data_IF_224382225305
#
_entry.id   IF_224382225305
#
_cell.length_a   1.000
_cell.length_b   1.000
_cell.length_c   1.000
_cell.angle_alpha   90.00
_cell.angle_beta   90.00
_cell.angle_gamma   90.00
#
_symmetry.space_group_name_H-M   'P 1'
#
loop_
_entity.id
_entity.type
_entity.pdbx_description
1 polymer ?
#
# COMPACT_ATOMS: atom_id res chain seq x y z
N UNK A 1 3.82 13.04 2.26
CA UNK A 1 3.73 12.98 0.57
C UNK A 1 4.82 11.85 0.50
N UNK A 2 4.39 10.45 -0.57
CA UNK A 2 5.09 9.24 -0.74
C UNK A 2 5.36 8.99 -2.13
N UNK A 3 6.27 8.04 -2.73
CA UNK A 3 6.56 8.00 -3.92
C UNK A 3 6.27 6.79 -4.69
N UNK A 4 5.49 5.82 -3.59
CA UNK A 4 5.33 4.51 -4.09
C UNK A 4 6.40 3.29 -4.30
N UNK A 5 7.38 3.86 -3.84
CA UNK A 5 8.52 3.09 -3.56
C UNK A 5 8.69 2.01 -2.35
N UNK A 6 8.17 1.17 -2.03
CA UNK A 6 8.23 0.01 -0.98
C UNK A 6 9.69 0.05 0.00
N UNK A 7 10.37 0.08 1.21
CA UNK A 7 11.53 0.57 1.81
C UNK A 7 11.43 -0.81 2.25
N UNK A 8 10.39 -1.25 3.19
CA UNK A 8 10.06 -2.46 4.05
C UNK A 8 9.01 -2.81 3.60
N UNK A 9 8.61 -4.53 3.72
CA UNK A 9 7.69 -5.30 4.33
C UNK A 9 7.49 -5.43 6.09
N UNK A 10 6.65 -4.81 6.15
CA UNK A 10 6.45 -4.64 7.97
C UNK A 10 5.47 -6.17 8.09
N UNK A 11 5.30 -5.96 9.37
CA UNK A 11 4.28 -7.26 9.93
C UNK A 11 3.84 -6.61 11.35
N UNK A 12 2.30 -7.03 11.01
CA UNK A 12 1.20 -6.86 11.91
C UNK A 12 1.13 -7.35 12.90
N UNK A 13 2.10 -6.56 14.54
CA UNK A 13 2.03 -7.14 15.30
C UNK A 13 0.50 -7.41 16.04
N UNK A 14 -0.34 -6.41 16.17
CA UNK A 14 -1.35 -6.26 16.80
C UNK A 14 -2.34 -5.59 16.64
N UNK A 15 -3.96 -5.41 16.41
CA UNK A 15 -4.45 -4.95 15.76
C UNK A 15 -5.28 -4.71 17.45
N UNK A 16 -5.72 -3.60 17.52
CA UNK A 16 -6.74 -3.18 18.93
C UNK A 16 -7.50 -2.24 18.51
N UNK A 17 -8.78 -2.83 18.27
CA UNK A 17 -9.92 -2.50 17.95
C UNK A 17 -10.46 -1.28 19.38
N UNK A 18 -11.23 -0.26 18.84
CA UNK A 18 -11.78 0.90 20.26
C UNK A 18 -13.13 0.98 19.12
N UNK A 19 -13.95 2.22 20.08
CA UNK A 19 -15.26 2.26 19.59
C UNK A 19 -15.30 2.59 18.57
N UNK A 20 -14.21 3.60 17.97
CA UNK A 20 -14.19 4.43 16.54
C UNK A 20 -12.84 4.81 15.64
N UNK A 21 -12.11 3.98 16.12
CA UNK A 21 -10.94 3.16 15.71
C UNK A 21 -10.22 2.21 15.98
N UNK A 22 -9.24 1.90 15.72
CA UNK A 22 -8.09 1.03 15.95
C UNK A 22 -6.81 1.29 16.35
N UNK A 23 -5.95 0.51 17.02
CA UNK A 23 -4.59 0.89 17.13
C UNK A 23 -3.86 -0.30 16.38
N UNK A 24 -3.21 -0.10 15.21
CA UNK A 24 -2.33 -0.89 14.56
C UNK A 24 -1.02 -0.98 15.00
N UNK A 25 -0.52 -2.29 15.74
CA UNK A 25 1.13 -2.13 16.36
C UNK A 25 1.82 -2.71 14.88
N UNK A 26 2.74 -2.36 14.09
CA UNK A 26 3.74 -2.78 13.24
C UNK A 26 4.88 -2.81 13.60
N UNK A 27 5.77 -4.21 13.30
CA UNK A 27 7.03 -4.72 13.72
C UNK A 27 7.64 -4.11 12.11
N UNK A 28 8.68 -3.60 12.14
CA UNK A 28 9.37 -2.58 11.02
C UNK A 28 11.10 -2.60 12.18
N UNK A 29 11.84 -2.23 10.87
CA UNK A 29 13.34 -1.84 10.97
C UNK A 29 13.26 -0.67 10.24
N UNK A 30 13.98 -0.91 9.06
CA UNK A 30 14.26 0.03 8.07
C UNK A 30 13.79 1.67 8.19
N UNK A 31 12.27 0.84 8.36
CA UNK A 31 11.75 2.43 8.59
C UNK A 31 11.33 3.43 9.60
N UNK A 32 11.91 2.59 10.75
CA UNK A 32 12.11 3.17 12.07
C UNK A 32 13.04 4.18 12.05
N UNK A 33 14.03 3.67 11.33
CA UNK A 33 15.52 4.76 11.08
C UNK A 33 15.46 5.90 10.74
N UNK A 34 15.50 6.93 11.99
CA UNK A 34 15.37 8.18 12.24
C UNK A 34 13.58 8.83 11.95
N UNK A 35 12.85 7.82 12.09
CA UNK A 35 11.49 8.11 12.31
C UNK A 35 11.06 8.48 13.78
N UNK A 36 10.44 9.59 13.64
CA UNK A 36 10.15 10.19 15.22
C UNK A 36 8.45 10.27 15.17
N UNK A 37 8.10 10.14 16.42
CA UNK A 37 6.17 10.39 16.63
C UNK A 37 5.94 11.19 15.95
N UNK A 38 4.82 11.40 15.54
CA UNK A 38 3.90 12.39 14.69
C UNK A 38 4.43 12.27 12.80
N UNK A 39 5.32 11.63 12.95
CA UNK A 39 5.69 11.48 11.18
C UNK A 39 4.89 10.27 10.84
N UNK A 40 4.72 10.43 9.23
CA UNK A 40 3.82 9.79 8.38
C UNK A 40 4.95 8.92 7.68
N UNK A 41 3.65 7.39 7.75
CA UNK A 41 4.25 6.33 7.13
C UNK A 41 3.41 5.70 6.41
N UNK A 42 3.25 5.49 4.99
CA UNK A 42 2.36 4.47 4.13
C UNK A 42 2.59 3.19 4.34
N UNK A 43 1.03 2.56 5.08
CA UNK A 43 0.49 1.29 5.18
C UNK A 43 0.12 0.96 4.36
N UNK A 44 0.63 0.10 3.45
CA UNK A 44 0.16 -0.37 1.75
C UNK A 44 -0.67 1.31 1.27
N UNK A 45 0.27 1.96 0.91
CA UNK A 45 -0.47 3.13 0.80
C UNK A 45 -0.81 4.13 1.19
N UNK A 46 -1.40 3.57 2.80
CA UNK A 46 -2.10 4.36 3.32
C UNK A 46 -1.82 5.11 4.76
N UNK A 47 -1.70 6.68 4.42
CA UNK A 47 -0.84 7.54 5.22
C UNK A 47 -1.38 7.28 6.59
N UNK A 48 -0.59 6.70 7.70
CA UNK A 48 -0.84 6.87 8.84
C UNK A 48 0.43 7.63 9.94
N UNK A 49 -0.20 8.39 11.10
CA UNK A 49 0.62 8.73 11.61
C UNK A 49 1.21 7.95 12.64
N UNK A 50 2.85 8.29 12.78
CA UNK A 50 3.08 7.67 14.11
C UNK A 50 2.73 8.17 15.66
N UNK A 51 2.02 7.15 16.11
CA UNK A 51 1.80 7.42 17.43
C UNK A 51 2.57 7.05 18.96
N UNK A 52 3.60 5.75 18.30
CA UNK A 52 4.51 5.07 19.21
C UNK A 52 5.22 4.45 18.82
N UNK A 53 6.78 4.51 19.28
CA UNK A 53 7.77 4.29 18.77
C UNK A 53 8.50 3.23 20.15
N UNK A 54 8.60 1.74 20.00
CA UNK A 54 9.36 1.07 20.67
C UNK A 54 10.09 0.17 19.73
N UNK A 55 11.41 -0.68 20.34
CA UNK A 55 12.22 -1.26 20.08
C UNK A 55 11.24 -2.39 19.01
N UNK A 56 12.14 -1.93 17.67
CA UNK A 56 11.82 -2.83 16.59
C UNK A 56 10.45 -2.74 16.16
N UNK A 57 9.50 -1.52 16.43
CA UNK A 57 7.95 -1.87 16.44
C UNK A 57 7.72 0.20 16.35
N UNK A 58 6.14 -0.03 15.80
CA UNK A 58 5.78 1.62 15.75
C UNK A 58 4.29 1.35 15.88
N UNK A 59 3.25 1.94 17.10
CA UNK A 59 2.16 2.09 16.39
C UNK A 59 1.72 3.21 15.64
N UNK A 60 0.35 3.13 14.89
CA UNK A 60 -0.35 4.46 14.49
C UNK A 60 -2.01 4.27 14.62
N UNK A 61 -2.59 5.36 15.02
CA UNK A 61 -3.99 5.07 15.14
C UNK A 61 -5.01 5.47 13.92
N UNK A 62 -6.18 4.24 13.71
CA UNK A 62 -6.45 4.52 12.66
C UNK A 62 -7.91 4.67 12.57
N UNK A 63 -8.00 6.12 12.02
CA UNK A 63 -10.23 5.99 12.12
C UNK A 63 -10.66 4.54 11.34
N UNK A 64 -11.94 4.75 11.43
CA UNK A 64 -13.07 3.55 11.27
C UNK A 64 -13.28 3.63 10.15
N UNK A 65 -13.32 4.71 9.22
CA UNK A 65 -13.70 5.37 7.78
C UNK A 65 -12.44 5.10 7.12
N UNK A 66 -11.18 4.53 7.55
CA UNK A 66 -10.28 4.76 6.52
C UNK A 66 -10.29 2.99 6.71
N UNK A 67 -10.75 1.99 7.67
CA UNK A 67 -10.23 0.46 7.84
C UNK A 67 -11.68 0.41 6.90
N UNK A 68 -12.73 0.62 6.23
CA UNK A 68 -14.11 0.38 6.21
C UNK A 68 -13.63 0.71 4.60
N UNK A 69 -12.98 1.98 4.29
CA UNK A 69 -12.72 2.23 2.73
C UNK A 69 -11.20 1.71 2.49
N UNK A 70 -10.31 0.73 3.15
CA UNK A 70 -9.78 0.50 2.40
C UNK A 70 -9.04 -0.98 3.14
N UNK A 71 -7.69 -1.76 2.52
CA UNK A 71 -7.46 -2.98 2.57
C UNK A 71 -7.59 -3.17 4.37
N UNK A 72 -7.18 -2.37 4.96
CA UNK A 72 -7.48 -2.43 6.68
C UNK A 72 -7.96 -2.81 7.32
N UNK A 73 -9.24 -3.32 6.19
CA UNK A 73 -10.13 -3.59 7.59
C UNK A 73 -10.26 -5.28 7.36
N UNK A 74 -9.24 -5.74 6.32
CA UNK A 74 -8.82 -7.47 6.35
C UNK A 74 -7.77 -7.63 7.39
N UNK A 75 -6.69 -6.31 8.12
CA UNK A 75 -5.52 -7.14 8.46
C UNK A 75 -5.78 -7.62 9.47
N UNK A 76 -4.53 -8.46 10.37
CA UNK A 76 -4.62 -8.91 11.31
C UNK A 76 -3.12 -9.57 11.76
N UNK A 77 -3.13 -9.86 13.42
CA UNK A 77 -1.68 -10.16 13.67
C UNK A 77 -1.40 -11.31 12.51
N UNK A 78 0.18 -11.05 12.06
CA UNK A 78 0.42 -12.27 11.24
C UNK A 78 0.67 -11.46 9.89
N UNK A 79 -0.22 -10.68 9.27
CA UNK A 79 -0.26 -9.86 8.05
C UNK A 79 0.95 -9.13 7.79
N UNK A 80 0.90 -9.03 6.74
CA UNK A 80 2.64 -8.34 6.32
C UNK A 80 1.61 -7.19 5.64
N UNK A 81 2.30 -6.30 5.36
CA UNK A 81 2.38 -4.72 4.65
C UNK A 81 3.48 -3.92 4.36
N UNK A 82 3.05 -3.30 3.03
CA UNK A 82 4.12 -2.48 2.53
C UNK A 82 4.16 -0.81 3.08
N UNK A 83 5.26 -0.48 3.75
CA UNK A 83 6.09 0.35 4.17
C UNK A 83 6.91 1.39 3.72
N UNK A 84 6.26 2.48 3.53
CA UNK A 84 7.26 3.86 2.99
C UNK A 84 7.46 4.97 3.66
N UNK A 85 8.39 5.07 4.74
CA UNK A 85 8.22 6.90 5.13
C UNK A 85 7.73 7.82 4.21
N UNK A 86 7.46 9.27 4.81
CA UNK A 86 6.97 10.25 3.75
C UNK A 86 8.39 10.99 3.55
N UNK A 87 8.31 11.34 2.45
CA UNK A 87 9.41 11.38 1.73
C UNK A 87 10.17 12.85 2.04
N UNK A 88 11.54 12.48 2.29
CA UNK A 88 12.59 14.23 2.65
C UNK A 88 12.05 14.82 1.43
N UNK A 89 12.53 16.50 2.16
CA UNK A 89 12.42 17.36 1.10
C UNK A 89 13.34 17.53 0.26
N UNK A 90 14.85 16.93 -0.03
CA UNK A 90 15.46 16.57 -0.94
C UNK A 90 15.71 15.12 -1.19
N UNK A 91 14.13 14.53 -1.06
CA UNK A 91 13.97 13.01 -1.66
C UNK A 91 14.38 13.18 -3.25
N UNK A 92 14.54 12.05 -3.66
CA UNK A 92 14.06 11.73 -5.05
C UNK A 92 12.61 11.32 -5.17
N UNK A 93 12.24 11.35 -6.45
CA UNK A 93 10.84 10.66 -6.65
C UNK A 93 11.41 9.89 -7.58
N UNK A 94 11.10 8.08 -6.98
CA UNK A 94 11.43 7.31 -7.54
C UNK A 94 10.37 6.58 -8.49
N UNK A 95 8.99 7.13 -7.77
CA UNK A 95 7.70 6.78 -8.78
C UNK A 95 7.37 7.48 -9.12
N UNK A 96 6.30 8.04 -8.56
CA UNK A 96 5.47 9.16 -9.02
C UNK A 96 4.91 9.94 -7.07
N UNK A 97 4.03 10.71 -7.60
CA UNK A 97 3.32 11.77 -6.63
C UNK A 97 2.13 11.13 -5.46
N UNK A 98 2.68 10.42 -4.62
CA UNK A 98 1.21 9.25 -3.56
C UNK A 98 1.00 10.52 -2.55
N UNK A 99 -0.39 10.83 -2.42
CA UNK A 99 -0.66 11.17 -1.81
C UNK A 99 -0.96 10.50 -0.01
N UNK A 100 -1.18 9.48 0.24
CA UNK A 100 -1.37 8.41 0.67
C UNK A 100 -3.07 8.52 1.45
N UNK A 101 -3.71 9.00 0.82
CA UNK A 101 -5.31 8.84 1.04
C UNK A 101 -5.83 7.93 -0.54
N UNK A 102 -5.97 7.01 0.08
CA UNK A 102 -6.80 5.58 -1.15
C UNK A 102 -8.36 6.16 -1.52
N UNK A 103 -8.56 5.93 -3.06
CA UNK A 103 -9.65 6.42 -3.66
C UNK A 103 -10.69 5.01 -3.15
N UNK A 104 -9.85 4.07 -3.41
CA UNK A 104 -10.82 3.08 -2.87
C UNK A 104 -10.31 1.39 -3.27
N UNK A 105 -10.83 0.46 -3.46
CA UNK A 105 -10.59 -0.99 -3.58
C UNK A 105 -10.61 -1.54 -4.72
N UNK A 106 -9.38 -2.49 -5.56
CA UNK A 106 -10.16 -3.07 -6.33
C UNK A 106 -10.43 -4.65 -5.85
N UNK A 107 -10.44 -5.45 -7.14
CA UNK A 107 -10.19 -6.90 -6.91
C UNK A 107 -10.00 -7.76 -8.23
N UNK A 108 -8.51 -8.41 -7.97
CA UNK A 108 -7.82 -8.80 -8.64
C UNK A 108 -8.76 -9.88 -9.24
N UNK A 109 -8.65 -10.00 -10.24
CA UNK A 109 -9.63 -10.97 -11.67
C UNK A 109 -9.33 -12.01 -12.14
N UNK A 110 -7.81 -11.46 -12.59
CA UNK A 110 -6.83 -12.92 -13.12
C UNK A 110 -5.23 -12.59 -13.08
N UNK A 111 -4.65 -13.41 -13.14
CA UNK A 111 -3.09 -13.23 -12.69
C UNK A 111 -2.89 -14.35 -13.65
N UNK A 112 -1.92 -13.39 -14.79
CA UNK A 112 -1.18 -14.33 -15.42
C UNK A 112 0.51 -14.36 -15.71
N UNK A 113 1.10 -15.60 -15.87
CA UNK A 113 2.43 -15.29 -16.12
C UNK A 113 3.00 -14.94 -17.33
N UNK A 114 3.66 -14.33 -17.43
CA UNK A 114 4.12 -13.93 -19.34
C UNK A 114 5.73 -13.22 -18.83
N UNK A 115 6.86 -14.84 -19.43
CA UNK A 115 8.01 -14.79 -19.40
C UNK A 115 8.64 -14.13 -17.86
N UNK A 116 9.33 -13.29 -17.44
CA UNK A 116 9.72 -12.71 -16.43
C UNK A 116 8.83 -11.67 -15.37
N UNK A 117 7.60 -11.25 -16.22
CA UNK A 117 6.92 -10.65 -15.57
C UNK A 117 5.44 -11.45 -14.89
N UNK A 118 4.48 -10.57 -13.96
CA UNK A 118 3.35 -11.40 -14.08
C UNK A 118 1.89 -10.08 -13.88
N UNK A 119 1.24 -10.74 -14.67
CA UNK A 119 -0.01 -9.60 -15.14
C UNK A 119 -0.99 -9.61 -14.22
N UNK A 120 -1.41 -8.56 -13.74
CA UNK A 120 -2.59 -8.42 -12.56
C UNK A 120 -3.91 -7.54 -13.75
N UNK A 121 -4.73 -8.10 -13.76
CA UNK A 121 -5.91 -7.64 -13.98
C UNK A 121 -6.65 -7.22 -12.70
N UNK A 122 -7.24 -5.80 -12.36
CA UNK A 122 -8.09 -5.91 -11.25
C UNK A 122 -8.89 -5.03 -11.63
N UNK A 123 -10.42 -5.17 -11.34
CA UNK A 123 -11.74 -4.85 -11.76
C UNK A 123 -11.84 -3.79 -10.39
N UNK A 124 -12.31 -2.23 -10.37
CA UNK A 124 -13.13 -1.48 -9.74
C UNK A 124 -13.69 -0.76 -10.27
N UNK A 125 -14.49 0.36 -9.39
CA UNK A 125 -15.30 1.03 -9.37
C UNK A 125 -15.40 2.22 -10.91
N UNK A 126 -16.49 2.12 -11.10
CA UNK A 126 -16.42 3.44 -12.70
C UNK A 126 -15.75 4.71 -11.65
N UNK A 127 -16.37 5.05 -11.06
CA UNK A 127 -15.95 6.05 -10.05
C UNK A 127 -13.79 6.12 -10.06
N UNK A 128 -13.58 5.00 -9.91
CA UNK A 128 -11.77 5.12 -10.09
C UNK A 128 -11.58 4.65 -11.68
N UNK A 129 -12.12 4.02 -11.95
CA UNK A 129 -11.73 3.56 -13.75
C UNK A 129 -11.63 4.95 -14.50
N UNK A 130 -12.38 5.93 -14.48
CA UNK A 130 -12.57 6.96 -15.27
C UNK A 130 -11.01 8.15 -14.54
N UNK A 131 -10.21 7.71 -13.76
CA UNK A 131 -9.04 8.25 -13.72
C UNK A 131 -7.80 7.69 -13.84
N UNK A 132 -8.00 6.41 -14.38
CA UNK A 132 -7.12 5.30 -14.34
C UNK A 132 -6.80 5.81 -16.23
N UNK A 133 -5.62 5.80 -16.53
CA UNK A 133 -4.65 5.98 -18.17
C UNK A 133 -3.69 5.30 -18.45
N UNK A 134 -3.62 4.70 -19.49
CA UNK A 134 -2.90 3.80 -20.21
C UNK A 134 -1.69 4.60 -19.87
N UNK A 135 -0.49 3.36 -19.74
CA UNK A 135 0.82 4.59 -19.61
C UNK A 135 0.97 5.89 -18.61
N UNK A 136 -0.18 5.85 -17.61
CA UNK A 136 0.12 6.74 -16.58
C UNK A 136 0.69 5.16 -15.21
N UNK A 137 0.49 6.28 -14.31
CA UNK A 137 0.84 5.25 -12.73
C UNK A 137 -0.22 5.37 -12.06
N UNK A 138 -0.23 4.16 -11.25
CA UNK A 138 -1.17 4.20 -10.22
C UNK A 138 -0.61 3.01 -8.95
N UNK A 139 -1.08 3.55 -8.00
CA UNK A 139 -0.75 2.99 -6.43
C UNK A 139 -1.47 1.99 -6.06
N UNK A 140 -0.66 0.54 -6.08
CA UNK A 140 -1.65 -0.71 -5.48
C UNK A 140 -0.85 -1.01 -4.29
N UNK A 141 -1.79 -0.81 -3.29
CA UNK A 141 -0.98 -1.39 -1.91
C UNK A 141 0.24 -0.78 -1.58
N UNK A 142 0.01 0.80 -1.86
CA UNK A 142 1.51 1.60 -1.50
C UNK A 142 2.98 1.40 -2.83
N UNK A 143 2.76 0.27 -3.85
CA UNK A 143 3.82 0.15 -4.92
C UNK A 143 2.96 0.80 -5.94
N UNK A 144 4.69 1.89 -6.70
CA UNK A 144 3.86 2.60 -7.48
C UNK A 144 3.80 1.76 -8.88
N UNK A 145 2.91 1.46 -10.08
CA UNK A 145 2.77 1.01 -10.99
C UNK A 145 2.63 1.40 -12.14
N UNK A 146 3.15 1.16 -13.47
CA UNK A 146 2.56 1.48 -14.73
C UNK A 146 1.12 1.01 -15.54
N UNK A 147 0.26 1.99 -15.80
CA UNK A 147 -0.82 0.90 -16.34
C UNK A 147 -0.16 0.40 -17.80
N UNK A 148 -0.60 -0.61 -17.54
CA UNK A 148 -0.53 -1.53 -19.36
C UNK A 148 -1.80 -1.46 -19.71
N UNK A 149 -2.68 -1.52 -19.90
CA UNK A 149 -4.64 -1.20 -19.76
C UNK A 149 -4.98 -1.19 -19.04
N UNK A 150 -6.25 -0.27 -19.98
CA UNK A 150 -7.50 -0.18 -19.34
C UNK A 150 -8.93 -0.01 -19.76
N UNK A 151 -9.48 -0.23 -19.19
CA UNK A 151 -11.17 -0.74 -19.92
C UNK A 151 -12.12 -0.13 -18.92
N UNK A 152 -13.17 -0.38 -19.63
CA UNK A 152 -14.68 0.21 -18.53
C UNK A 152 -14.87 -0.40 -17.32
N UNK A 153 -14.02 -1.48 -17.50
CA UNK A 153 -14.63 -2.64 -15.97
C UNK A 153 -13.29 -2.90 -15.33
N UNK A 154 -12.02 -3.15 -15.91
CA UNK A 154 -10.69 -3.24 -15.58
C UNK A 154 -9.43 -2.90 -16.01
N UNK A 155 -8.61 -2.57 -15.29
CA UNK A 155 -7.01 -2.17 -15.70
C UNK A 155 -6.08 -3.27 -15.43
N UNK A 156 -4.70 -3.17 -16.02
CA UNK A 156 -3.71 -4.07 -15.77
C UNK A 156 -2.50 -3.58 -15.75
N UNK A 157 -1.80 -4.18 -14.64
CA UNK A 157 -0.61 -3.76 -14.68
C UNK A 157 0.34 -5.04 -14.47
N UNK A 158 1.83 -4.69 -14.85
CA UNK A 158 2.85 -6.31 -15.46
C UNK A 158 3.81 -5.78 -14.42
N UNK A 159 4.29 -6.55 -13.16
CA UNK A 159 4.85 -6.70 -12.50
C UNK A 159 6.33 -7.47 -12.36
N UNK A 160 7.25 -6.94 -12.62
CA UNK A 160 8.87 -7.41 -12.98
C UNK A 160 9.29 -8.26 -11.37
N UNK A 161 10.55 -9.07 -11.51
CA UNK A 161 10.63 -9.56 -10.53
C UNK A 161 11.42 -8.39 -9.35
N UNK A 162 11.76 -8.07 -9.73
CA UNK A 162 12.55 -6.92 -8.59
C UNK A 162 11.52 -5.98 -7.71
N UNK A 163 10.42 -5.87 -8.23
CA UNK A 163 9.30 -5.34 -7.77
C UNK A 163 8.68 -6.25 -6.51
N UNK A 164 8.69 -7.46 -6.78
CA UNK A 164 7.73 -8.81 -6.49
C UNK A 164 9.22 -9.22 -5.04
N UNK A 165 10.32 -8.39 -5.31
CA UNK A 165 10.92 -9.56 -4.58
C UNK A 165 11.38 -8.34 -3.04
N UNK A 166 10.83 -7.19 -3.53
CA UNK A 166 10.88 -5.64 -2.66
C UNK A 166 9.60 -5.44 -1.57
N UNK A 167 8.63 -5.84 -2.32
CA UNK A 167 7.22 -5.66 -1.99
C UNK A 167 6.55 -6.59 -2.00
N UNK A 168 5.69 -6.55 -0.74
CA UNK A 168 4.55 -7.72 -0.33
C UNK A 168 3.32 -7.41 -1.23
N UNK A 169 3.13 -8.02 -2.28
CA UNK A 169 2.27 -8.32 -3.30
C UNK A 169 1.29 -9.14 -2.96
N UNK A 170 0.01 -9.17 -1.94
CA UNK A 170 -0.86 -9.59 -1.26
C UNK A 170 -2.18 -9.87 -2.88
N UNK A 171 -1.81 -9.60 -3.92
CA UNK A 171 -2.79 -9.72 -4.83
C UNK A 171 -2.67 -11.07 -5.52
N UNK A 172 -3.54 -11.72 -4.80
CA UNK A 172 -4.53 -13.11 -4.81
C UNK A 172 -5.67 -13.29 -5.27
N UNK A 173 -6.17 -13.92 -6.53
CA UNK A 173 -7.28 -14.34 -6.64
C UNK A 173 -8.19 -14.52 -5.73
N UNK A 174 -9.62 -14.01 -5.09
CA UNK A 174 -10.47 -14.21 -4.44
C UNK A 174 -10.65 -15.93 -4.59
N UNK A 175 -10.75 -16.21 -2.99
CA UNK A 175 -10.71 -17.55 -2.95
C UNK A 175 -12.35 -18.08 -2.71
#
# INVERSE_FOLDING_TARGET
>A
MFTGIIEEIGHIKAVKKQTFSQVIVIEASKVLEGTKIGDSIAVNGICLTVTAIEKGQFSADVMHETVKRTSLKNIRAGSHVNLERAMSADGRFGGHIVSGHIDGTGTVTDIRKDDNAVWYRISADDGILKYVVEKGSITIDGISLTVASVTDKYFEVSVIPHTRAVSYTHLTLPT
#
